data_IF_776894430980
#
_entry.id   IF_776894430980
#
_cell.length_a   1.000
_cell.length_b   1.000
_cell.length_c   1.000
_cell.angle_alpha   90.00
_cell.angle_beta   90.00
_cell.angle_gamma   90.00
#
_symmetry.space_group_name_H-M   'P 1'
#
loop_
_entity.id
_entity.type
_entity.pdbx_description
1 polymer ?
#
# COMPACT_ATOMS: atom_id res chain seq x y z
N UNK A 1 15.77 13.92 -12.98
CA UNK A 1 15.08 13.42 -14.28
C UNK A 1 13.83 14.13 -14.75
N UNK A 2 14.55 15.08 -15.39
CA UNK A 2 12.85 15.64 -16.33
C UNK A 2 12.20 14.77 -17.25
N UNK A 3 12.97 13.33 -17.65
CA UNK A 3 12.47 12.61 -18.95
C UNK A 3 12.40 11.46 -18.24
N UNK A 4 11.67 10.69 -18.02
CA UNK A 4 11.06 9.48 -17.72
C UNK A 4 11.37 7.90 -19.06
N UNK A 5 11.59 8.33 -20.10
CA UNK A 5 11.99 7.31 -21.00
C UNK A 5 12.75 6.00 -20.82
N UNK A 6 12.41 4.97 -21.13
CA UNK A 6 12.69 3.70 -21.21
C UNK A 6 14.96 3.90 -21.38
N UNK A 7 15.41 5.26 -22.51
CA UNK A 7 16.27 5.41 -23.25
C UNK A 7 16.77 6.50 -21.85
N UNK A 8 16.36 7.11 -21.18
CA UNK A 8 16.42 8.34 -20.38
C UNK A 8 17.31 7.61 -18.86
N UNK A 9 16.74 6.54 -18.89
CA UNK A 9 16.74 5.44 -17.36
C UNK A 9 18.17 4.75 -17.60
N UNK A 10 17.81 3.91 -18.87
CA UNK A 10 19.43 3.37 -19.43
C UNK A 10 20.24 4.18 -19.13
N UNK A 11 20.08 5.04 -19.74
CA UNK A 11 21.50 6.12 -20.30
C UNK A 11 21.92 6.47 -18.63
N UNK A 12 21.07 6.79 -17.53
CA UNK A 12 20.93 6.54 -15.87
C UNK A 12 21.87 5.65 -15.44
N UNK A 13 21.38 4.63 -15.53
CA UNK A 13 22.03 3.40 -15.12
C UNK A 13 23.64 3.39 -15.41
N UNK A 14 23.97 3.12 -16.83
CA UNK A 14 24.63 3.66 -17.19
C UNK A 14 25.99 4.16 -16.61
N UNK A 15 25.47 5.49 -17.03
CA UNK A 15 26.48 6.68 -15.92
C UNK A 15 26.77 6.10 -14.52
N UNK A 16 25.45 5.80 -13.65
CA UNK A 16 26.11 5.36 -12.70
C UNK A 16 26.89 3.85 -12.41
N UNK A 17 26.83 3.10 -13.22
CA UNK A 17 27.44 1.75 -13.08
C UNK A 17 29.14 2.46 -13.47
N UNK A 18 29.34 3.33 -14.16
CA UNK A 18 30.46 4.08 -14.54
C UNK A 18 31.20 4.47 -13.37
N UNK A 19 30.32 5.46 -12.69
CA UNK A 19 30.93 6.38 -11.54
C UNK A 19 31.35 5.38 -10.32
N UNK A 20 31.03 4.06 -10.59
CA UNK A 20 31.06 3.29 -9.16
C UNK A 20 32.23 2.12 -9.85
N UNK A 21 32.56 2.16 -11.22
CA UNK A 21 33.62 1.67 -11.62
C UNK A 21 33.30 0.24 -11.62
N UNK A 22 32.22 0.47 -12.38
CA UNK A 22 31.46 -1.64 -12.32
C UNK A 22 31.11 -1.71 -14.03
N UNK A 23 31.72 -2.60 -14.13
CA UNK A 23 31.37 -2.81 -15.93
C UNK A 23 29.72 -3.74 -15.71
N UNK A 24 29.30 -2.87 -17.12
CA UNK A 24 27.65 -3.65 -17.56
C UNK A 24 27.98 -5.16 -17.65
N UNK A 25 29.15 -5.69 -18.25
CA UNK A 25 29.48 -6.77 -18.70
C UNK A 25 29.13 -8.00 -17.81
N UNK A 26 29.40 -7.53 -16.44
CA UNK A 26 29.38 -8.33 -15.02
C UNK A 26 27.67 -8.26 -14.72
N UNK A 27 26.95 -7.88 -15.38
CA UNK A 27 25.61 -7.98 -15.15
C UNK A 27 25.23 -9.25 -15.25
N UNK A 28 24.42 -9.84 -14.14
CA UNK A 28 23.95 -10.99 -14.64
C UNK A 28 22.53 -11.36 -14.17
N UNK A 29 21.79 -10.51 -13.94
CA UNK A 29 20.50 -10.42 -13.23
C UNK A 29 20.11 -8.76 -13.14
N UNK A 30 18.72 -8.17 -13.74
CA UNK A 30 18.07 -6.87 -13.73
C UNK A 30 16.36 -7.29 -13.28
N UNK A 31 16.22 -6.43 -12.52
CA UNK A 31 14.80 -6.53 -11.68
C UNK A 31 13.81 -5.22 -11.80
N UNK A 32 12.98 -5.21 -12.67
CA UNK A 32 12.33 -4.19 -12.92
C UNK A 32 10.39 -4.01 -11.96
N UNK A 33 9.73 -3.14 -12.19
CA UNK A 33 8.41 -2.89 -12.13
C UNK A 33 7.81 -3.65 -13.70
N UNK A 34 6.73 -3.62 -13.66
CA UNK A 34 5.59 -3.81 -14.94
C UNK A 34 5.60 -3.07 -15.96
N UNK A 35 5.96 -1.99 -15.39
CA UNK A 35 6.01 -0.68 -16.59
C UNK A 35 6.67 -0.80 -17.83
N UNK A 36 5.56 -0.31 -19.19
CA UNK A 36 6.12 -0.74 -20.34
C UNK A 36 7.41 0.27 -20.55
N UNK A 37 7.86 1.26 -19.64
CA UNK A 37 9.23 1.91 -19.47
C UNK A 37 10.28 1.00 -19.33
N UNK A 38 9.86 -0.10 -18.51
CA UNK A 38 10.76 -0.80 -17.50
C UNK A 38 10.60 -2.22 -18.72
N UNK A 39 9.96 -2.54 -18.56
CA UNK A 39 9.72 -4.60 -19.02
C UNK A 39 9.37 -4.31 -20.84
N UNK A 40 8.88 -3.24 -21.30
CA UNK A 40 8.54 -3.24 -22.97
C UNK A 40 9.03 -4.07 -23.89
N UNK A 41 8.72 -5.15 -24.65
CA UNK A 41 9.51 -6.05 -24.96
C UNK A 41 10.82 -5.25 -26.39
N UNK A 42 10.12 -4.23 -26.89
CA UNK A 42 10.57 -3.26 -28.07
C UNK A 42 12.02 -2.68 -27.63
N UNK A 43 11.44 -1.45 -26.50
CA UNK A 43 12.05 -0.59 -26.33
C UNK A 43 12.52 -0.21 -24.84
N UNK A 44 12.13 -1.22 -23.92
CA UNK A 44 11.91 -0.90 -22.24
C UNK A 44 13.39 -1.28 -22.12
N UNK A 45 13.80 -0.46 -20.76
CA UNK A 45 15.21 -0.70 -19.83
C UNK A 45 15.50 -2.10 -19.94
N UNK A 46 14.82 -3.51 -19.52
CA UNK A 46 14.73 -4.58 -19.87
C UNK A 46 15.56 -4.99 -20.83
N UNK A 47 14.73 -4.39 -22.37
CA UNK A 47 15.78 -4.98 -23.36
C UNK A 47 16.93 -4.37 -23.44
N UNK A 48 16.84 -3.09 -23.30
CA UNK A 48 17.88 -2.26 -23.95
C UNK A 48 19.20 -2.88 -23.25
N UNK A 49 19.33 -3.07 -21.57
CA UNK A 49 20.88 -3.61 -20.90
C UNK A 49 20.64 -4.98 -21.45
N UNK A 50 19.28 -5.89 -21.60
CA UNK A 50 19.72 -7.37 -22.34
C UNK A 50 20.66 -7.24 -24.04
N UNK A 51 19.85 -6.10 -24.25
CA UNK A 51 20.99 -6.27 -25.62
C UNK A 51 22.77 -5.54 -25.66
N UNK A 52 22.70 -4.93 -24.36
CA UNK A 52 24.31 -4.59 -24.11
C UNK A 52 25.04 -5.92 -23.27
N UNK A 53 24.18 -6.62 -22.76
CA UNK A 53 24.88 -8.05 -21.88
C UNK A 53 23.44 -9.06 -21.88
N UNK A 54 23.58 -9.72 -22.81
CA UNK A 54 22.75 -10.63 -22.54
C UNK A 54 22.87 -12.10 -21.45
N UNK A 55 23.92 -12.18 -20.94
CA UNK A 55 23.91 -12.65 -19.68
C UNK A 55 23.29 -11.94 -18.54
N UNK A 56 22.54 -10.75 -18.33
CA UNK A 56 21.74 -10.08 -17.70
C UNK A 56 20.43 -10.53 -18.07
N UNK A 57 20.13 -11.74 -16.83
CA UNK A 57 18.73 -12.35 -17.20
C UNK A 57 17.60 -11.28 -16.50
N UNK A 58 16.61 -11.12 -16.92
CA UNK A 58 15.80 -9.95 -16.68
C UNK A 58 14.38 -10.83 -15.70
N UNK A 59 14.02 -10.29 -14.68
CA UNK A 59 12.68 -11.22 -14.21
C UNK A 59 12.14 -10.15 -13.37
N UNK A 60 10.44 -10.20 -13.83
CA UNK A 60 9.69 -9.12 -13.03
C UNK A 60 9.77 -9.25 -11.21
N UNK A 61 9.68 -8.11 -11.19
CA UNK A 61 9.56 -7.95 -9.61
C UNK A 61 8.26 -8.48 -8.71
N UNK A 62 8.07 -8.98 -8.30
CA UNK A 62 7.18 -9.87 -7.92
C UNK A 62 6.82 -9.27 -6.34
N UNK A 63 7.19 -8.09 -6.25
CA UNK A 63 6.73 -7.62 -4.86
C UNK A 63 5.74 -6.28 -5.45
N UNK A 64 6.32 -6.29 -6.86
CA UNK A 64 4.66 -5.66 -7.55
C UNK A 64 3.76 -6.10 -7.96
N UNK A 65 4.04 -7.14 -7.98
CA UNK A 65 2.87 -8.14 -8.91
C UNK A 65 2.14 -8.42 -8.07
N UNK A 66 2.59 -8.72 -6.71
CA UNK A 66 1.85 -9.05 -5.26
C UNK A 66 1.44 -7.89 -5.13
N UNK A 67 1.40 -6.95 -5.24
CA UNK A 67 0.49 -5.77 -4.74
C UNK A 67 -0.20 -5.35 -6.30
N UNK A 68 -0.15 -5.82 -7.30
CA UNK A 68 -1.22 -5.59 -8.29
C UNK A 68 -2.27 -7.12 -8.33
N UNK A 69 -1.76 -8.10 -7.70
CA UNK A 69 -3.11 -8.79 -7.36
C UNK A 69 -4.24 -8.65 -6.14
N UNK A 70 -3.52 -7.84 -5.27
CA UNK A 70 -4.04 -7.63 -4.02
C UNK A 70 -5.11 -6.51 -4.26
N UNK A 71 -4.53 -5.38 -5.07
CA UNK A 71 -5.26 -4.16 -5.46
C UNK A 71 -6.17 -4.91 -6.10
N UNK A 72 -6.31 -5.38 -7.45
CA UNK A 72 -6.78 -6.05 -8.10
C UNK A 72 -8.35 -6.81 -7.42
N UNK A 73 -8.17 -7.63 -6.41
CA UNK A 73 -8.99 -8.39 -5.72
C UNK A 73 -9.50 -7.91 -4.75
N UNK A 74 -9.15 -6.68 -3.88
CA UNK A 74 -9.67 -5.57 -3.02
C UNK A 74 -10.70 -4.73 -3.92
N UNK A 75 -10.85 -4.43 -4.99
CA UNK A 75 -11.17 -3.63 -6.21
C UNK A 75 -12.42 -4.50 -6.69
N UNK A 76 -12.31 -5.95 -6.79
CA UNK A 76 -13.42 -6.82 -7.19
C UNK A 76 -14.47 -7.08 -6.29
N UNK A 77 -14.01 -6.62 -5.21
CA UNK A 77 -15.13 -7.07 -3.63
C UNK A 77 -15.59 -5.78 -3.07
N UNK A 78 -16.85 -5.74 -3.73
CA UNK A 78 -17.08 -4.07 -3.29
C UNK A 78 -17.23 -3.82 -1.85
N UNK A 79 -17.19 -4.63 -0.80
CA UNK A 79 -17.24 -4.24 0.69
C UNK A 79 -15.96 -3.71 0.80
N UNK A 80 -14.98 -3.99 0.19
CA UNK A 80 -13.11 -4.10 0.39
C UNK A 80 -12.83 -2.90 -0.32
N UNK A 81 -13.60 -2.42 -1.53
CA UNK A 81 -13.47 -1.38 -2.50
C UNK A 81 -13.93 0.22 -1.72
N UNK A 82 -15.24 -0.27 -1.00
CA UNK A 82 -15.59 0.67 -0.49
C UNK A 82 -14.88 0.44 1.01
N UNK A 83 -14.26 0.27 1.95
CA UNK A 83 -13.75 0.23 2.90
C UNK A 83 -12.32 1.44 2.56
N UNK A 84 -12.17 0.89 1.22
CA UNK A 84 -10.62 1.52 1.10
C UNK A 84 -11.08 3.07 0.87
N UNK A 85 -11.84 3.27 -0.25
CA UNK A 85 -12.14 4.46 -0.67
C UNK A 85 -12.50 5.28 0.76
N UNK A 86 -13.24 4.87 1.99
CA UNK A 86 -13.91 5.72 3.00
C UNK A 86 -12.34 5.63 3.68
N UNK A 87 -11.65 5.19 4.25
CA UNK A 87 -10.41 4.76 4.66
C UNK A 87 -9.40 5.94 3.73
N UNK A 88 -9.40 6.04 3.12
CA UNK A 88 -9.01 7.32 2.02
C UNK A 88 -8.95 8.41 1.89
N UNK A 89 -10.64 8.53 1.94
CA UNK A 89 -11.14 9.75 2.53
C UNK A 89 -11.32 10.32 3.50
N UNK A 90 -11.14 9.48 5.06
CA UNK A 90 -11.18 9.71 6.41
C UNK A 90 -9.40 10.43 6.08
N UNK A 91 -8.15 9.63 5.94
CA UNK A 91 -7.25 9.82 5.50
C UNK A 91 -6.88 11.33 5.04
N UNK A 92 -7.26 11.67 3.93
CA UNK A 92 -7.68 12.66 3.65
C UNK A 92 -8.13 13.71 4.45
N UNK A 93 -9.29 13.83 4.48
CA UNK A 93 -9.73 15.10 5.66
C UNK A 93 -8.98 15.30 6.74
N UNK A 94 -8.50 14.33 7.70
CA UNK A 94 -7.37 15.13 8.09
C UNK A 94 -6.35 15.34 7.84
N UNK A 95 -5.63 14.84 7.25
CA UNK A 95 -4.15 15.04 7.07
C UNK A 95 -4.30 15.94 5.89
N UNK A 96 -4.52 16.50 5.38
CA UNK A 96 -4.47 17.22 3.81
C UNK A 96 -4.19 18.64 4.66
N UNK A 97 -4.97 19.41 5.23
CA UNK A 97 -4.52 20.13 5.74
C UNK A 97 -4.42 20.33 7.76
N UNK A 98 -2.87 21.12 8.36
CA UNK A 98 -2.32 20.84 9.50
C UNK A 98 -3.24 20.86 10.75
N UNK A 99 -4.27 22.28 10.34
CA UNK A 99 -4.88 22.68 11.40
C UNK A 99 -6.25 21.31 11.98
N UNK A 100 -6.54 20.28 11.26
CA UNK A 100 -7.69 19.20 11.18
C UNK A 100 -6.63 17.73 11.87
N UNK A 101 -5.54 18.00 11.34
CA UNK A 101 -4.09 17.04 11.84
C UNK A 101 -4.50 17.29 13.43
N UNK A 102 -3.84 18.45 14.04
CA UNK A 102 -3.76 19.01 15.18
C UNK A 102 -4.97 19.11 16.07
N UNK A 103 -5.94 19.33 15.20
CA UNK A 103 -7.61 18.68 16.08
C UNK A 103 -7.69 17.64 16.46
N UNK A 104 -7.27 16.74 15.34
CA UNK A 104 -7.18 14.85 15.54
C UNK A 104 -6.74 14.85 16.83
N UNK A 105 -5.58 15.31 16.26
CA UNK A 105 -4.57 15.05 18.23
C UNK A 105 -4.70 15.47 19.19
N UNK A 106 -5.54 16.77 19.56
CA UNK A 106 -6.04 16.74 20.11
C UNK A 106 -7.14 16.21 21.05
N UNK A 107 -7.93 15.95 20.11
CA UNK A 107 -9.32 14.70 20.38
C UNK A 107 -8.55 13.33 20.97
N UNK A 108 -7.40 13.05 20.02
CA UNK A 108 -7.28 11.51 20.30
C UNK A 108 -6.49 11.75 21.59
N UNK A 109 -5.90 12.32 21.88
CA UNK A 109 -4.80 12.45 23.37
C UNK A 109 -6.14 12.88 24.98
N UNK A 110 -7.35 13.18 24.37
CA UNK A 110 -7.93 13.39 25.66
C UNK A 110 -9.21 11.52 25.73
N UNK A 111 -9.00 11.04 24.63
CA UNK A 111 -9.81 9.78 24.61
C UNK A 111 -8.75 8.74 24.22
N UNK A 112 -7.82 8.53 23.38
CA UNK A 112 -7.44 7.33 22.92
C UNK A 112 -5.66 7.80 23.14
N UNK A 113 -4.78 7.98 23.85
CA UNK A 113 -2.92 8.66 23.75
C UNK A 113 -2.60 7.58 23.67
N UNK A 114 -2.69 6.28 23.38
CA UNK A 114 -2.39 5.24 23.44
C UNK A 114 -2.42 4.66 22.11
N UNK A 115 -2.94 5.20 21.22
CA UNK A 115 -2.88 4.93 19.86
C UNK A 115 -2.28 5.42 19.07
N UNK A 116 -2.07 4.68 17.86
CA UNK A 116 -0.89 4.98 16.46
C UNK A 116 -1.92 6.30 15.64
N UNK A 117 -0.79 7.46 15.35
CA UNK A 117 -1.16 8.44 14.92
C UNK A 117 -1.97 7.82 13.21
N UNK A 118 -2.90 8.77 12.95
CA UNK A 118 -3.45 8.15 11.46
C UNK A 118 -2.06 8.07 10.27
N UNK A 119 -2.59 6.58 9.66
CA UNK A 119 -1.55 6.49 9.18
C UNK A 119 -2.23 7.06 7.37
N UNK A 120 -1.65 7.61 6.46
CA UNK A 120 -2.12 8.12 5.27
C UNK A 120 -2.15 6.48 4.22
N UNK A 121 -3.75 6.21 3.65
CA UNK A 121 -3.38 5.23 2.81
C UNK A 121 -2.91 6.18 1.53
N UNK A 122 -1.65 5.41 1.21
CA UNK A 122 -0.79 5.92 0.16
C UNK A 122 -1.56 4.20 -1.35
N UNK A 123 -2.02 5.33 -2.39
CA UNK A 123 -2.58 4.12 -3.50
C UNK A 123 -0.99 3.51 -3.61
N UNK A 124 -0.08 4.08 -3.95
CA UNK A 124 1.24 3.45 -4.49
C UNK A 124 2.04 2.84 -3.27
N UNK A 125 1.99 3.25 -2.29
CA UNK A 125 2.98 2.56 -1.43
C UNK A 125 2.00 1.44 -0.77
N UNK A 126 1.91 0.19 -0.86
CA UNK A 126 1.46 -0.60 -0.46
C UNK A 126 1.37 -1.11 0.98
N UNK A 127 2.51 -1.56 1.40
CA UNK A 127 2.96 -1.37 2.92
C UNK A 127 2.34 -0.94 3.81
N UNK A 128 1.62 0.23 3.85
CA UNK A 128 0.70 1.11 4.60
C UNK A 128 -0.42 0.66 4.20
N UNK A 129 -0.73 -0.02 3.30
CA UNK A 129 -2.35 -0.60 3.35
C UNK A 129 -2.83 -0.59 4.92
N UNK A 130 -2.27 -1.86 5.25
CA UNK A 130 -2.63 -2.83 6.59
C UNK A 130 -2.34 -1.39 7.72
N UNK A 131 -1.48 -0.96 8.19
CA UNK A 131 -1.41 0.21 8.93
C UNK A 131 -2.36 1.55 8.70
N UNK A 132 -2.66 1.66 7.70
CA UNK A 132 -3.68 2.50 7.28
C UNK A 132 -5.08 1.88 8.06
N UNK A 133 -5.60 1.11 7.78
CA UNK A 133 -6.69 0.17 8.01
C UNK A 133 -6.32 0.04 9.96
N UNK A 134 -5.18 -0.49 10.55
CA UNK A 134 -5.28 -0.48 11.57
C UNK A 134 -5.53 0.85 12.63
N UNK A 135 -4.88 1.70 12.17
CA UNK A 135 -4.70 3.45 12.51
C UNK A 135 -6.68 3.73 12.56
N UNK A 136 -7.05 3.44 11.47
CA UNK A 136 -8.57 3.80 11.52
C UNK A 136 -9.28 2.98 12.34
N UNK A 137 -9.08 2.14 12.82
CA UNK A 137 -9.49 0.48 13.44
C UNK A 137 -9.19 0.95 14.78
N UNK A 138 -8.08 1.43 14.98
CA UNK A 138 -7.87 1.74 16.78
C UNK A 138 -8.50 3.38 17.20
N UNK A 139 -8.15 4.32 16.15
CA UNK A 139 -8.75 5.65 16.35
C UNK A 139 -10.27 5.77 16.32
N UNK A 140 -11.40 4.70 16.13
CA UNK A 140 -12.56 5.08 15.33
C UNK A 140 -13.51 5.88 16.02
N UNK A 141 -13.50 5.56 17.44
CA UNK A 141 -13.77 6.65 18.68
C UNK A 141 -13.85 8.13 18.15
N UNK A 142 -12.21 8.71 18.19
CA UNK A 142 -11.42 9.94 18.30
C UNK A 142 -11.82 10.41 16.88
N UNK A 143 -11.94 9.74 15.98
CA UNK A 143 -12.72 10.14 14.73
C UNK A 143 -13.87 10.69 14.52
N UNK A 144 -15.19 10.05 15.35
CA UNK A 144 -16.15 9.95 15.14
C UNK A 144 -16.29 11.43 16.20
N UNK A 145 -15.32 11.88 17.12
CA UNK A 145 -15.51 13.32 17.63
C UNK A 145 -14.80 14.13 16.85
N UNK A 146 -13.44 13.84 16.70
CA UNK A 146 -12.37 14.87 15.41
C UNK A 146 -13.54 15.44 14.36
N UNK A 147 -14.26 14.75 14.16
CA UNK A 147 -15.14 15.11 12.53
C UNK A 147 -16.50 15.63 13.10
N UNK A 148 -16.80 15.87 13.74
CA UNK A 148 -17.92 16.88 14.53
C UNK A 148 -17.44 18.22 15.25
N UNK A 149 -16.62 18.00 15.33
CA UNK A 149 -15.42 19.38 15.62
C UNK A 149 -15.21 19.95 14.50
N UNK A 150 -14.37 19.21 13.50
CA UNK A 150 -14.08 19.42 12.55
C UNK A 150 -15.61 20.20 11.34
N UNK A 151 -16.59 19.87 11.54
CA UNK A 151 -17.60 20.31 11.07
C UNK A 151 -17.80 21.37 11.11
N UNK A 152 -18.45 21.36 12.61
CA UNK A 152 -18.52 23.07 13.47
C UNK A 152 -17.34 24.22 13.20
N UNK A 153 -16.09 23.66 12.77
CA UNK A 153 -14.96 24.95 12.60
C UNK A 153 -15.15 25.50 11.22
N UNK A 154 -15.76 24.68 10.13
CA UNK A 154 -15.42 24.83 9.18
C UNK A 154 -16.40 25.54 8.50
N UNK A 155 -16.16 26.46 7.70
CA UNK A 155 -17.26 27.14 6.41
C UNK A 155 -17.19 26.74 5.11
N UNK A 156 -16.70 25.83 5.12
CA UNK A 156 -16.26 24.70 3.42
C UNK A 156 -17.36 24.02 3.27
N UNK A 157 -18.14 24.52 2.32
CA UNK A 157 -19.67 23.02 2.13
C UNK A 157 -18.90 21.95 1.83
N UNK A 158 -18.26 22.03 0.89
CA UNK A 158 -17.84 20.86 -0.08
C UNK A 158 -17.10 19.96 1.09
N UNK A 159 -16.65 20.70 2.04
CA UNK A 159 -15.81 19.08 3.58
C UNK A 159 -16.56 19.49 4.45
N UNK A 160 -17.77 20.29 4.68
CA UNK A 160 -18.97 19.50 4.97
C UNK A 160 -20.12 18.40 4.77
N UNK A 161 -20.06 18.60 3.86
CA UNK A 161 -20.85 17.46 3.32
C UNK A 161 -19.94 16.22 2.82
N UNK A 162 -18.92 16.36 2.62
CA UNK A 162 -17.70 15.26 2.63
C UNK A 162 -17.97 14.65 4.06
N UNK A 163 -17.55 15.30 5.18
CA UNK A 163 -17.41 14.74 6.82
C UNK A 163 -18.84 13.77 6.92
N UNK A 164 -19.59 14.51 6.61
CA UNK A 164 -21.49 14.08 6.31
C UNK A 164 -21.46 12.61 5.47
N UNK A 165 -20.95 12.59 4.92
CA UNK A 165 -20.67 11.21 3.82
C UNK A 165 -19.95 10.46 4.20
N UNK A 166 -18.82 10.81 5.20
CA UNK A 166 -18.21 9.51 5.87
C UNK A 166 -18.53 9.23 7.19
N UNK A 167 -19.13 9.90 7.92
CA UNK A 167 -20.02 10.01 8.74
C UNK A 167 -21.36 8.97 8.53
N UNK A 168 -22.25 9.12 7.70
CA UNK A 168 -22.73 8.04 7.54
C UNK A 168 -22.10 6.55 6.64
N UNK A 169 -21.40 6.83 6.52
CA UNK A 169 -20.70 5.41 6.00
C UNK A 169 -20.26 4.85 7.55
N UNK A 170 -19.44 5.98 8.41
CA UNK A 170 -19.00 5.04 9.86
C UNK A 170 -19.53 4.75 10.17
N UNK A 171 -21.26 4.64 10.53
CA UNK A 171 -22.47 4.09 11.04
C UNK A 171 -23.20 2.69 10.75
N UNK A 172 -22.18 2.14 9.57
CA UNK A 172 -22.50 1.36 8.33
C UNK A 172 -21.62 -0.44 8.74
N UNK A 173 -22.36 -1.06 9.13
CA UNK A 173 -22.06 -2.52 9.32
C UNK A 173 -21.04 -2.94 8.30
N UNK A 174 -21.23 -2.83 6.97
CA UNK A 174 -20.33 -3.08 6.07
C UNK A 174 -19.15 -2.46 6.03
N UNK A 175 -19.02 -1.06 6.24
CA UNK A 175 -17.77 -0.70 6.65
C UNK A 175 -16.45 -0.73 7.75
N UNK A 176 -17.49 -1.18 8.81
CA UNK A 176 -16.43 -1.99 9.72
C UNK A 176 -16.18 -2.96 9.82
N UNK A 177 -16.74 -3.81 9.29
CA UNK A 177 -16.60 -5.21 8.85
C UNK A 177 -14.93 -5.06 7.88
N UNK A 178 -15.48 -4.00 6.90
CA UNK A 178 -14.55 -4.22 5.96
C UNK A 178 -13.54 -3.60 6.67
N UNK A 179 -13.14 -2.93 7.33
CA UNK A 179 -11.86 -2.53 8.31
C UNK A 179 -11.32 -3.75 8.81
N UNK A 180 -12.00 -3.93 9.78
CA UNK A 180 -11.54 -5.22 10.59
C UNK A 180 -11.00 -6.11 9.43
N UNK A 181 -12.35 -6.51 8.66
CA UNK A 181 -11.65 -7.62 8.23
C UNK A 181 -9.95 -7.32 7.09
N UNK A 182 -10.50 -6.24 6.63
CA UNK A 182 -9.15 -5.65 6.02
C UNK A 182 -8.25 -5.26 6.72
N UNK A 183 -7.74 -5.04 7.96
CA UNK A 183 -7.05 -5.01 8.32
C UNK A 183 -6.50 -6.13 8.56
N UNK A 184 -6.86 -7.26 9.01
CA UNK A 184 -6.43 -8.62 9.28
C UNK A 184 -5.75 -9.54 7.88
N UNK A 185 -6.62 -9.19 7.20
CA UNK A 185 -6.10 -9.85 5.45
C UNK A 185 -4.91 -9.22 5.26
N UNK A 186 -4.80 -7.82 4.67
CA UNK A 186 -3.59 -6.77 4.54
C UNK A 186 -2.39 -6.86 5.69
N UNK A 187 -2.64 -6.97 6.73
CA UNK A 187 -1.63 -7.32 7.67
C UNK A 187 -0.70 -8.36 6.99
N UNK A 188 -1.20 -9.46 6.66
CA UNK A 188 -0.62 -10.79 6.23
C UNK A 188 0.13 -10.76 5.06
N UNK A 189 -0.52 -9.97 3.96
CA UNK A 189 0.22 -9.70 2.54
C UNK A 189 1.14 -8.02 2.62
N UNK A 190 0.77 -8.01 3.77
CA UNK A 190 2.46 -6.39 3.63
C UNK A 190 3.56 -7.33 4.40
N UNK A 191 3.18 -8.06 5.84
CA UNK A 191 4.39 -9.31 6.37
C UNK A 191 4.91 -9.58 4.83
N UNK A 192 4.02 -10.58 4.10
CA UNK A 192 4.78 -11.24 3.03
C UNK A 192 5.38 -9.78 1.68
N UNK A 193 4.78 -9.17 1.70
CA UNK A 193 5.47 -7.97 1.07
C UNK A 193 7.06 -6.95 1.56
N UNK A 194 6.58 -6.86 2.81
CA UNK A 194 7.96 -6.55 4.10
C UNK A 194 9.39 -7.43 3.68
N UNK A 195 8.69 -9.44 3.95
CA UNK A 195 9.74 -10.13 3.84
C UNK A 195 10.38 -10.74 2.52
N UNK A 196 9.59 -10.76 1.31
CA UNK A 196 9.94 -10.60 0.17
C UNK A 196 10.42 -9.04 -0.15
N UNK A 197 11.05 -8.30 0.50
CA UNK A 197 12.04 -6.95 0.51
C UNK A 197 12.96 -7.20 0.78
N UNK A 198 13.66 -8.19 1.95
CA UNK A 198 14.48 -8.17 2.57
C UNK A 198 15.79 -8.60 1.41
N UNK A 199 16.74 -8.00 1.96
CA UNK A 199 18.13 -7.35 0.81
C UNK A 199 18.92 -9.15 1.27
N UNK A 200 18.43 -9.76 2.09
CA UNK A 200 19.23 -10.70 2.69
C UNK A 200 18.17 -12.17 2.39
N UNK A 201 16.95 -12.18 1.72
CA UNK A 201 16.23 -13.23 1.49
C UNK A 201 17.03 -14.06 0.23
N UNK A 202 16.95 -14.96 0.62
CA UNK A 202 17.30 -16.06 -0.63
C UNK A 202 16.17 -16.54 -1.67
N UNK A 203 16.15 -16.74 -3.21
CA UNK A 203 14.93 -16.92 -3.67
C UNK A 203 13.72 -18.10 -3.24
N UNK A 204 14.71 -19.18 -3.18
CA UNK A 204 14.14 -20.28 -2.62
C UNK A 204 13.79 -20.16 -0.82
N UNK A 205 13.90 -19.42 -0.33
CA UNK A 205 13.41 -18.91 1.11
C UNK A 205 11.99 -17.41 1.11
N UNK A 206 12.01 -17.00 -0.14
CA UNK A 206 10.86 -16.09 -0.70
C UNK A 206 10.03 -16.97 -1.14
N UNK A 207 9.42 -18.66 -1.74
CA UNK A 207 8.81 -19.37 -2.15
C UNK A 207 8.04 -20.12 -0.71
N UNK A 208 9.47 -20.38 0.04
CA UNK A 208 8.39 -21.35 1.28
C UNK A 208 8.08 -19.56 1.91
N UNK A 209 7.96 -18.61 1.90
CA UNK A 209 7.20 -17.38 2.60
C UNK A 209 5.77 -17.12 2.40
N UNK A 210 6.10 -16.94 0.67
CA UNK A 210 4.39 -17.31 0.06
C UNK A 210 3.53 -18.61 0.33
N UNK A 211 4.19 -19.53 0.18
CA UNK A 211 3.54 -21.26 0.88
C UNK A 211 2.79 -20.74 2.01
N UNK A 212 3.49 -20.30 2.86
CA UNK A 212 3.02 -19.72 4.29
C UNK A 212 2.06 -19.02 4.16
N UNK A 213 2.09 -17.92 3.52
CA UNK A 213 0.71 -16.99 3.70
C UNK A 213 0.36 -17.67 2.75
N UNK A 214 0.41 -18.75 1.99
CA UNK A 214 -1.23 -18.79 1.37
C UNK A 214 -2.01 -20.28 2.43
N UNK A 215 -1.28 -20.61 2.85
CA UNK A 215 -1.43 -22.00 3.43
C UNK A 215 -3.00 -20.79 4.72
N UNK A 216 -1.75 -19.93 5.31
CA UNK A 216 -2.42 -18.68 6.31
C UNK A 216 -3.72 -18.39 5.79
N UNK A 217 -3.66 -17.64 4.88
CA UNK A 217 -5.16 -17.27 4.31
C UNK A 217 -6.13 -18.49 3.67
N UNK A 218 -5.81 -19.72 3.41
CA UNK A 218 -6.63 -20.96 3.33
C UNK A 218 -7.50 -21.13 4.76
N UNK A 219 -6.26 -21.22 5.83
CA UNK A 219 -6.67 -21.44 6.84
C UNK A 219 -7.93 -20.23 7.32
N UNK A 220 -7.73 -18.98 7.28
CA UNK A 220 -8.33 -18.20 7.71
C UNK A 220 -10.03 -18.62 6.92
N UNK A 221 -9.97 -18.78 5.91
CA UNK A 221 -11.50 -19.28 5.19
C UNK A 221 -12.33 -20.31 6.14
N UNK A 222 -11.09 -21.14 6.56
CA UNK A 222 -11.96 -22.44 7.20
C UNK A 222 -13.31 -22.19 8.21
N UNK A 223 -13.87 -23.34 8.47
CA UNK A 223 -15.16 -22.88 9.16
C UNK A 223 -14.77 -22.87 11.21
N UNK A 224 -14.28 -23.94 11.11
CA UNK A 224 -13.10 -23.12 12.49
C UNK A 224 -12.60 -22.05 12.88
N UNK A 225 -12.11 -21.31 11.90
CA UNK A 225 -11.69 -19.55 12.29
C UNK A 225 -13.10 -18.60 12.11
N UNK A 226 -14.18 -19.24 12.10
CA UNK A 226 -15.54 -18.40 12.11
C UNK A 226 -16.59 -18.60 13.21
N UNK A 227 -16.19 -19.40 14.00
CA UNK A 227 -16.98 -20.03 15.07
C UNK A 227 -16.84 -18.88 16.40
N UNK A 228 -18.03 -18.14 16.84
CA UNK A 228 -17.80 -17.53 17.41
C UNK A 228 -17.28 -18.48 19.13
N UNK A 229 -16.38 -17.17 19.52
CA UNK A 229 -15.50 -17.99 21.30
C UNK A 229 -16.93 -17.59 21.86
#
# INVERSE_FOLDING_TARGET
MENTSAESITATIKDVLMWMNLSINNCRGQFYDGASVMIGCKSGVAKRISDLEPKALHSHFYGHALNLIVQDTLKAISIMKNALNTVHEITKLIKKFPKRECLFEKVKEKILPETPGICILCPTRWTLRAESFYSISENYEALQFAREETKSETKDSEIVARIGGVAAQMEKFPLLFGIKFGKTILCMVDNLSKSLQKVTLLAKEGQKVVERTLITLKFIRSKTSFEPY
#
